data_IF_289317838957
#
_entry.id   IF_289317838957
#
_cell.length_a   1.000
_cell.length_b   1.000
_cell.length_c   1.000
_cell.angle_alpha   90.00
_cell.angle_beta   90.00
_cell.angle_gamma   90.00
#
_symmetry.space_group_name_H-M   'P 1'
#
loop_
_entity.id
_entity.type
_entity.pdbx_description
1 polymer ?
#
# COMPACT_ATOMS: atom_id res chain seq x y z
N UNK A 1 3.14 17.81 41.05
CA UNK A 1 1.94 16.77 42.26
C UNK A 1 1.27 16.12 40.53
N UNK A 2 1.46 14.93 40.72
CA UNK A 2 0.04 14.21 39.60
C UNK A 2 -1.42 14.16 40.48
N UNK A 3 -1.96 14.45 39.17
CA UNK A 3 -3.72 14.67 39.47
C UNK A 3 -3.73 13.16 39.46
N UNK A 4 -4.05 12.33 40.82
CA UNK A 4 -4.42 10.89 40.57
C UNK A 4 -6.01 11.04 40.61
N UNK A 5 -6.76 11.70 40.34
CA UNK A 5 -7.82 11.80 39.89
C UNK A 5 -8.56 10.27 39.32
N UNK A 6 -9.54 9.22 40.42
CA UNK A 6 -10.50 7.89 39.86
C UNK A 6 -10.60 8.05 38.48
N UNK A 7 -9.78 7.67 37.50
CA UNK A 7 -10.38 7.37 35.84
C UNK A 7 -11.40 6.46 36.12
N UNK A 8 -12.86 6.83 35.85
CA UNK A 8 -13.99 6.52 35.67
C UNK A 8 -13.59 4.53 35.08
N UNK A 9 -13.88 3.88 36.34
CA UNK A 9 -14.00 2.42 35.52
C UNK A 9 -15.51 1.84 34.92
N UNK A 10 -15.24 2.05 33.93
CA UNK A 10 -16.42 1.60 32.78
C UNK A 10 -16.52 0.06 32.73
N UNK A 11 -17.81 -0.53 32.74
CA UNK A 11 -17.90 -1.70 32.88
C UNK A 11 -17.46 -2.58 31.27
N UNK A 12 -17.01 -1.86 30.80
CA UNK A 12 -16.61 -2.47 29.57
C UNK A 12 -15.06 -2.09 29.10
N UNK A 13 -14.35 -1.31 29.60
CA UNK A 13 -13.21 -0.92 28.85
C UNK A 13 -13.41 0.14 27.51
N UNK A 14 -14.47 0.33 27.45
CA UNK A 14 -14.74 1.00 25.88
C UNK A 14 -14.16 2.58 26.12
N UNK A 15 -13.74 3.03 25.68
CA UNK A 15 -13.71 4.95 25.52
C UNK A 15 -14.40 5.37 24.63
N UNK A 16 -15.15 6.54 24.43
CA UNK A 16 -15.41 7.47 23.31
C UNK A 16 -14.78 8.52 23.35
N UNK A 17 -14.66 8.71 22.52
CA UNK A 17 -13.77 10.47 22.21
C UNK A 17 -14.93 11.42 22.77
N UNK A 18 -16.16 11.29 22.22
CA UNK A 18 -17.65 12.25 22.57
C UNK A 18 -16.96 12.48 24.19
N UNK A 19 -17.30 11.76 25.07
CA UNK A 19 -17.23 11.47 26.59
C UNK A 19 -16.17 12.39 27.03
N UNK A 20 -14.92 12.77 26.02
CA UNK A 20 -13.99 13.60 26.40
C UNK A 20 -13.75 14.78 25.77
N UNK A 21 -14.91 15.17 25.60
CA UNK A 21 -15.49 16.49 24.64
C UNK A 21 -15.29 16.59 22.86
N UNK A 22 -15.16 15.52 22.42
CA UNK A 22 -14.80 15.73 20.95
C UNK A 22 -16.47 15.86 20.40
N UNK A 23 -16.33 16.59 19.39
CA UNK A 23 -17.67 17.29 18.27
C UNK A 23 -17.80 15.51 17.26
N UNK A 24 -17.49 15.55 16.61
CA UNK A 24 -17.15 14.57 15.42
C UNK A 24 -18.14 15.70 14.21
N UNK A 25 -17.94 17.31 14.15
CA UNK A 25 -18.82 17.78 13.41
C UNK A 25 -17.70 18.22 12.01
N UNK A 26 -16.69 17.94 11.85
CA UNK A 26 -16.23 18.48 10.91
C UNK A 26 -15.81 19.72 10.82
N UNK A 27 -15.77 20.39 11.76
CA UNK A 27 -15.69 21.94 11.94
C UNK A 27 -14.52 22.14 13.10
N UNK A 28 -14.86 21.34 14.59
CA UNK A 28 -13.93 21.50 15.67
C UNK A 28 -13.03 20.60 16.03
N UNK A 29 -11.60 21.03 16.37
CA UNK A 29 -10.34 20.62 16.27
C UNK A 29 -10.94 19.73 17.61
N UNK A 30 -10.96 18.38 17.51
CA UNK A 30 -11.07 17.03 18.07
C UNK A 30 -9.64 16.18 18.75
N UNK A 31 -8.31 17.09 18.44
CA UNK A 31 -7.40 16.09 18.80
C UNK A 31 -7.26 16.22 19.98
N UNK A 32 -7.13 16.77 21.14
CA UNK A 32 -7.03 16.77 22.46
C UNK A 32 -7.84 15.83 22.93
N UNK A 33 -9.11 15.99 22.78
CA UNK A 33 -10.39 14.98 22.79
C UNK A 33 -10.27 13.48 22.91
N UNK A 34 -9.53 13.10 21.67
CA UNK A 34 -9.31 11.91 20.61
C UNK A 34 -7.86 11.26 21.77
N UNK A 35 -6.67 12.23 21.61
CA UNK A 35 -5.54 11.77 22.24
C UNK A 35 -6.29 11.70 23.85
N UNK A 36 -6.71 11.72 24.20
CA UNK A 36 -6.97 11.49 25.70
C UNK A 36 -7.94 10.24 25.85
N UNK A 37 -9.01 9.95 24.90
CA UNK A 37 -9.44 8.66 25.00
C UNK A 37 -7.97 7.79 24.88
N UNK A 38 -7.52 7.38 23.89
CA UNK A 38 -6.48 7.08 23.54
C UNK A 38 -5.47 6.59 24.78
N UNK A 39 -4.85 8.09 25.71
CA UNK A 39 -4.60 7.93 26.29
C UNK A 39 -4.94 7.15 28.06
N UNK A 40 -6.22 7.59 28.47
CA UNK A 40 -7.00 6.36 28.82
C UNK A 40 -7.44 5.36 28.96
N UNK A 41 -7.67 5.20 27.52
CA UNK A 41 -7.88 3.37 27.22
C UNK A 41 -6.62 2.46 26.90
N UNK A 42 -5.18 3.50 27.04
CA UNK A 42 -3.88 2.37 27.34
C UNK A 42 -3.49 2.23 28.23
N UNK A 43 -4.08 3.01 29.82
CA UNK A 43 -3.93 2.61 31.40
C UNK A 43 -4.77 1.23 31.48
N UNK A 44 -5.86 0.68 30.73
CA UNK A 44 -6.21 -0.03 30.97
C UNK A 44 -6.57 -1.51 30.27
N UNK A 45 -5.72 -1.55 28.68
CA UNK A 45 -5.87 -2.10 27.50
C UNK A 45 -7.13 -2.18 27.60
N UNK A 46 -7.97 -0.94 27.37
CA UNK A 46 -9.06 -0.42 26.71
C UNK A 46 -9.50 -0.04 25.06
N UNK A 47 -10.36 -0.16 24.67
CA UNK A 47 -10.68 0.14 23.38
C UNK A 47 -11.13 1.83 23.25
N UNK A 48 -10.63 2.15 22.02
CA UNK A 48 -11.30 3.33 21.58
C UNK A 48 -12.67 3.06 20.78
N UNK A 49 -13.80 3.93 20.80
CA UNK A 49 -14.76 3.42 20.02
C UNK A 49 -15.31 4.53 19.78
N UNK A 50 -15.35 5.06 18.27
CA UNK A 50 -15.71 6.50 17.91
C UNK A 50 -17.01 6.02 17.39
N UNK A 51 -17.96 6.96 17.55
CA UNK A 51 -19.06 6.97 16.79
C UNK A 51 -19.24 7.79 15.39
N UNK A 52 -20.05 7.88 14.69
CA UNK A 52 -20.51 8.27 13.37
C UNK A 52 -19.99 9.82 13.48
N UNK A 53 -19.40 10.02 12.83
CA UNK A 53 -18.79 11.34 12.58
C UNK A 53 -17.59 12.07 11.76
N UNK A 54 -17.31 13.10 11.45
CA UNK A 54 -15.96 13.79 11.12
C UNK A 54 -15.49 14.54 12.41
N UNK A 55 -14.14 14.12 12.34
CA UNK A 55 -13.20 14.05 13.64
C UNK A 55 -11.79 14.78 12.84
N UNK A 56 -12.13 16.00 13.12
CA UNK A 56 -11.09 17.01 12.77
C UNK A 56 -9.65 16.84 13.71
N UNK A 57 -8.69 16.49 13.15
CA UNK A 57 -7.20 16.23 14.56
C UNK A 57 -6.08 16.29 13.66
N UNK A 58 -5.00 17.32 14.46
CA UNK A 58 -3.70 16.50 14.33
C UNK A 58 -2.95 15.24 14.15
N UNK A 59 -1.82 15.26 14.74
CA UNK A 59 -1.34 13.74 14.47
C UNK A 59 -1.71 13.18 15.76
N UNK A 60 -2.68 11.84 15.94
CA UNK A 60 -2.31 11.09 17.35
C UNK A 60 -1.27 10.45 17.65
N UNK A 61 -0.70 10.20 18.57
CA UNK A 61 0.32 9.26 19.52
C UNK A 61 -0.43 7.81 19.65
N UNK A 62 0.06 6.88 19.15
CA UNK A 62 -0.48 5.58 19.96
C UNK A 62 0.21 4.85 20.92
N UNK A 63 -0.10 4.31 22.13
CA UNK A 63 0.17 3.44 22.66
C UNK A 63 0.70 1.91 22.25
N UNK A 64 1.47 1.30 23.43
CA UNK A 64 1.25 -0.42 23.15
C UNK A 64 -0.49 -0.97 23.62
N UNK A 65 -0.35 -1.82 22.68
CA UNK A 65 -1.74 -2.15 22.70
C UNK A 65 -3.08 -1.55 22.23
N UNK A 66 -2.79 -0.06 22.04
CA UNK A 66 -3.76 0.48 21.50
C UNK A 66 -4.88 -0.03 20.51
N UNK A 67 -5.85 0.31 20.81
CA UNK A 67 -6.82 -0.42 19.78
C UNK A 67 -8.10 0.78 19.62
N UNK A 68 -8.36 1.35 18.31
CA UNK A 68 -9.29 2.25 17.45
C UNK A 68 -10.03 1.64 16.84
N UNK A 69 -11.47 1.79 17.01
CA UNK A 69 -12.45 1.13 16.51
C UNK A 69 -13.93 2.28 16.15
N UNK A 70 -14.27 2.14 14.68
CA UNK A 70 -14.93 2.97 14.11
C UNK A 70 -15.88 1.69 13.14
N UNK A 71 -16.74 2.51 12.77
CA UNK A 71 -17.35 1.56 11.49
C UNK A 71 -17.84 2.42 10.03
N UNK A 72 -17.12 1.39 9.22
CA UNK A 72 -16.44 2.25 7.95
C UNK A 72 -17.83 1.41 6.78
N UNK A 73 -18.65 1.87 6.33
CA UNK A 73 -19.57 1.45 5.34
C UNK A 73 -19.54 1.38 3.95
N UNK A 74 -18.26 1.29 3.71
CA UNK A 74 -17.98 1.53 2.32
C UNK A 74 -16.29 0.70 1.99
N UNK A 75 -16.09 -0.10 0.99
CA UNK A 75 -14.98 -0.43 0.87
C UNK A 75 -14.22 0.39 -0.73
N UNK A 76 -15.00 0.97 -1.42
CA UNK A 76 -14.78 1.67 -2.97
C UNK A 76 -14.29 2.64 -2.30
N UNK A 77 -13.36 3.85 -2.92
CA UNK A 77 -12.88 5.09 -2.16
C UNK A 77 -13.90 5.89 -3.09
N UNK A 78 -14.50 5.69 -4.25
CA UNK A 78 -15.45 6.00 -5.22
C UNK A 78 -16.68 6.45 -4.73
N UNK A 79 -17.49 5.84 -3.14
CA UNK A 79 -18.31 5.33 -2.49
C UNK A 79 -18.60 6.08 -1.63
N UNK A 80 -17.46 7.10 -1.15
CA UNK A 80 -17.06 7.19 0.55
C UNK A 80 -17.18 8.61 1.31
N UNK A 81 -18.30 9.18 0.05
CA UNK A 81 -18.89 10.36 1.10
C UNK A 81 -19.84 9.96 2.06
N UNK A 82 -20.04 8.85 1.93
CA UNK A 82 -20.63 8.79 3.70
C UNK A 82 -19.77 7.76 4.61
N UNK A 83 -18.83 7.87 4.46
CA UNK A 83 -17.50 7.26 5.86
C UNK A 83 -18.33 7.66 7.20
N UNK A 84 -19.02 6.35 7.62
CA UNK A 84 -19.16 6.72 9.08
C UNK A 84 -18.34 7.41 10.29
N UNK A 85 -17.18 6.93 9.93
CA UNK A 85 -15.98 7.45 10.81
C UNK A 85 -15.08 8.21 10.53
N UNK A 86 -14.91 9.29 10.27
CA UNK A 86 -13.71 9.97 9.16
C UNK A 86 -12.47 10.85 10.71
N UNK A 87 -11.27 9.97 10.31
CA UNK A 87 -10.27 11.45 11.42
C UNK A 87 -9.43 11.53 10.24
N UNK A 88 -10.25 13.36 9.99
CA UNK A 88 -9.83 14.26 8.88
C UNK A 88 -8.37 14.95 9.31
N UNK A 89 -6.98 15.18 8.89
CA UNK A 89 -5.98 15.99 9.27
C UNK A 89 -6.67 17.16 9.12
N UNK A 90 -5.96 18.00 10.27
CA UNK A 90 -6.10 19.23 10.13
C UNK A 90 -5.41 19.92 9.28
N UNK A 91 -5.67 21.27 8.74
CA UNK A 91 -4.83 22.28 8.00
C UNK A 91 -3.88 22.39 8.27
N UNK A 92 -3.47 23.17 9.70
CA UNK A 92 -2.38 24.04 10.07
C UNK A 92 -1.96 22.63 10.63
N UNK A 93 -2.01 21.81 10.99
CA UNK A 93 -0.94 20.15 11.72
C UNK A 93 0.27 20.27 11.02
N UNK A 94 1.37 20.01 11.89
CA UNK A 94 2.63 20.45 10.78
C UNK A 94 3.14 19.02 11.61
N UNK A 95 3.10 18.14 11.75
CA UNK A 95 3.17 16.86 11.98
C UNK A 95 3.57 16.03 10.69
N UNK A 96 4.11 14.69 11.16
CA UNK A 96 4.48 14.15 9.87
C UNK A 96 3.40 12.78 9.69
N UNK A 97 2.55 12.76 10.37
CA UNK A 97 1.40 11.66 9.96
C UNK A 97 0.17 12.10 10.65
N UNK A 98 -1.03 11.46 10.41
CA UNK A 98 -2.25 11.66 11.09
C UNK A 98 -2.07 10.34 12.10
N UNK A 99 -2.26 9.24 11.95
CA UNK A 99 -1.64 8.35 13.12
C UNK A 99 -0.07 7.99 13.44
N UNK A 100 0.67 8.18 14.58
CA UNK A 100 1.89 7.66 14.59
C UNK A 100 1.85 6.59 15.74
N UNK A 101 2.39 5.55 15.06
CA UNK A 101 2.67 4.61 15.95
C UNK A 101 3.87 3.75 15.94
N UNK A 102 4.94 4.66 15.57
CA UNK A 102 6.13 4.27 15.90
C UNK A 102 6.87 3.80 17.56
N UNK A 103 5.97 4.47 18.37
CA UNK A 103 6.38 3.48 20.17
C UNK A 103 5.70 2.82 20.24
N UNK A 104 4.73 2.11 19.63
CA UNK A 104 3.33 1.77 19.58
C UNK A 104 4.09 0.22 19.54
N UNK A 105 3.34 -0.80 20.06
CA UNK A 105 3.51 -2.52 19.55
C UNK A 105 2.14 -2.74 20.01
N UNK A 106 0.92 -3.46 18.87
CA UNK A 106 0.20 -4.63 18.84
C UNK A 106 -0.99 -3.25 18.81
N UNK A 107 -0.69 -2.38 18.06
CA UNK A 107 -1.60 -1.29 17.75
C UNK A 107 -3.02 -2.37 16.41
N UNK A 108 -4.53 -2.03 16.94
CA UNK A 108 -5.18 -2.65 16.29
C UNK A 108 -6.58 -1.15 15.73
N UNK A 109 -6.48 -1.18 14.22
CA UNK A 109 -7.20 -0.25 13.58
C UNK A 109 -8.48 -0.83 13.04
N UNK A 110 -9.64 -0.27 13.22
CA UNK A 110 -10.40 -1.35 12.35
C UNK A 110 -11.61 0.12 12.10
N UNK A 111 -11.64 -0.29 11.02
CA UNK A 111 -13.11 0.76 10.25
C UNK A 111 -13.32 2.14 10.05
N UNK A 112 -11.83 2.56 10.27
CA UNK A 112 -11.74 4.08 10.18
C UNK A 112 -11.24 4.45 9.01
N UNK A 113 -12.01 6.01 8.42
CA UNK A 113 -11.78 6.32 7.46
C UNK A 113 -10.38 7.42 7.77
N UNK A 114 -9.45 7.36 7.41
CA UNK A 114 -8.14 8.04 7.12
C UNK A 114 -8.08 9.38 6.24
N UNK A 115 -8.14 10.62 6.19
CA UNK A 115 -8.07 11.61 5.20
C UNK A 115 -7.03 12.71 5.49
N UNK A 116 -6.62 12.88 4.63
CA UNK A 116 -5.22 13.77 3.91
C UNK A 116 -5.99 15.03 4.24
N UNK A 117 -4.84 16.09 3.65
CA UNK A 117 -5.68 17.43 2.80
C UNK A 117 -5.42 17.44 1.60
N UNK A 118 -4.80 16.14 0.66
CA UNK A 118 -4.56 16.05 -0.60
C UNK A 118 -2.97 16.05 -1.04
N UNK A 119 -3.17 14.63 -1.71
CA UNK A 119 -1.90 14.64 -2.80
C UNK A 119 -0.78 15.26 -3.44
N UNK A 120 -1.21 16.59 -3.63
CA UNK A 120 -0.43 17.84 -3.57
C UNK A 120 -0.44 19.16 -2.39
N UNK A 121 -0.65 18.58 -1.12
CA UNK A 121 0.18 19.67 0.09
C UNK A 121 1.45 19.33 -0.18
N UNK A 122 2.19 20.85 0.15
CA UNK A 122 3.17 21.25 0.27
C UNK A 122 4.48 20.19 1.37
N UNK A 123 3.36 19.82 2.16
CA UNK A 123 4.39 18.82 3.40
C UNK A 123 4.26 17.66 3.57
N UNK A 124 5.01 16.65 3.31
CA UNK A 124 5.17 15.57 3.58
C UNK A 124 4.22 15.04 4.82
N UNK A 125 3.30 14.18 4.73
CA UNK A 125 2.71 13.98 5.79
C UNK A 125 1.80 12.78 5.30
N UNK A 126 2.02 11.77 6.07
CA UNK A 126 1.69 10.13 6.10
C UNK A 126 0.02 9.75 6.72
N UNK A 127 -0.23 8.67 5.96
CA UNK A 127 -1.63 8.50 6.65
C UNK A 127 -1.17 7.84 7.91
N UNK A 128 -0.55 6.55 8.00
CA UNK A 128 0.11 5.96 9.43
C UNK A 128 1.63 5.38 9.28
N UNK A 129 2.15 6.36 9.82
CA UNK A 129 3.67 6.38 10.87
C UNK A 129 4.36 5.19 11.77
N UNK A 130 4.89 4.17 11.05
CA UNK A 130 5.78 3.55 12.30
C UNK A 130 7.18 3.93 11.61
N UNK A 131 8.37 4.11 12.43
CA UNK A 131 9.63 4.58 12.03
C UNK A 131 10.31 4.74 12.93
N UNK A 132 11.13 3.65 13.05
CA UNK A 132 11.59 3.20 13.89
C UNK A 132 13.17 3.44 13.59
N UNK A 133 13.97 3.93 14.51
CA UNK A 133 15.16 4.84 13.98
C UNK A 133 16.29 3.34 13.82
N UNK A 134 16.22 2.35 14.48
CA UNK A 134 17.00 0.94 14.89
C UNK A 134 15.96 -0.07 14.82
N UNK A 135 16.52 -1.21 14.28
CA UNK A 135 15.83 -2.72 14.37
C UNK A 135 15.47 -3.06 15.85
N UNK A 136 15.04 -2.71 16.47
CA UNK A 136 14.66 -3.39 17.58
C UNK A 136 14.39 -4.94 17.87
N UNK A 137 14.19 -6.07 18.57
CA UNK A 137 14.65 -7.48 18.66
C UNK A 137 12.68 -7.71 18.93
N UNK A 138 12.08 -6.13 18.89
CA UNK A 138 10.32 -6.63 19.46
C UNK A 138 9.26 -6.93 17.94
N UNK A 139 8.73 -7.73 18.17
CA UNK A 139 7.60 -7.88 17.31
C UNK A 139 6.95 -6.47 17.24
N UNK A 140 6.33 -5.56 16.36
CA UNK A 140 5.19 -4.28 16.31
C UNK A 140 4.20 -4.78 16.61
N UNK A 141 3.66 -5.83 15.53
CA UNK A 141 2.22 -6.98 15.53
C UNK A 141 0.79 -5.73 15.39
N UNK A 142 1.36 -4.81 14.32
CA UNK A 142 0.29 -3.96 13.63
C UNK A 142 -0.97 -4.65 13.21
N UNK A 143 -2.25 -4.31 13.33
CA UNK A 143 -3.15 -5.10 12.48
C UNK A 143 -4.00 -3.53 11.87
N UNK A 144 -4.18 -3.55 10.79
CA UNK A 144 -4.90 -2.63 10.08
C UNK A 144 -6.30 -3.26 9.52
N UNK A 145 -7.19 -3.49 9.78
CA UNK A 145 -8.18 -3.96 8.94
C UNK A 145 -9.52 -2.99 8.71
N UNK A 146 -10.32 -3.05 7.50
CA UNK A 146 -11.11 -2.43 7.27
C UNK A 146 -11.24 -0.94 7.35
N UNK A 147 -9.92 -0.24 6.89
CA UNK A 147 -9.84 1.23 7.17
C UNK A 147 -9.78 1.49 5.84
N UNK A 148 -9.95 2.87 5.27
CA UNK A 148 -9.57 3.66 4.08
C UNK A 148 -8.49 4.50 4.34
N UNK A 149 -7.42 4.62 4.12
CA UNK A 149 -6.05 5.65 4.01
C UNK A 149 -6.32 6.70 2.60
N UNK A 150 -6.61 7.70 2.43
CA UNK A 150 -6.37 8.76 1.04
C UNK A 150 -6.24 9.80 1.49
N UNK A 151 -6.08 10.71 0.23
CA UNK A 151 -5.33 12.06 -0.19
C UNK A 151 -4.07 12.66 1.24
N UNK A 152 -3.37 11.78 1.56
CA UNK A 152 -2.04 12.24 2.33
C UNK A 152 -1.22 12.36 1.15
N UNK A 153 -0.67 13.85 1.65
CA UNK A 153 0.58 13.92 0.53
C UNK A 153 2.17 13.12 0.45
N UNK A 154 2.04 12.59 1.40
CA UNK A 154 2.95 11.21 1.77
C UNK A 154 2.78 9.82 1.22
N UNK A 155 3.16 8.91 2.15
CA UNK A 155 2.47 7.40 1.73
C UNK A 155 1.46 7.55 2.84
N UNK A 156 0.52 6.53 2.00
CA UNK A 156 -0.74 5.94 3.17
C UNK A 156 -0.29 5.71 4.22
N UNK A 157 0.98 4.47 4.09
CA UNK A 157 1.10 3.85 4.96
C UNK A 157 2.71 3.68 4.84
N UNK A 158 3.55 4.35 6.05
CA UNK A 158 5.13 4.27 5.70
C UNK A 158 5.64 3.58 7.16
N UNK A 159 6.55 2.64 6.78
CA UNK A 159 6.47 1.47 8.15
C UNK A 159 8.04 1.46 7.83
N UNK A 160 8.99 1.60 8.79
CA UNK A 160 10.74 1.37 8.62
C UNK A 160 10.87 0.73 9.62
N UNK A 161 11.65 -0.30 10.11
CA UNK A 161 12.08 -1.36 10.98
C UNK A 161 11.23 -1.80 11.53
N UNK A 162 10.03 -2.28 10.85
CA UNK A 162 9.02 -3.26 11.11
C UNK A 162 8.69 -4.29 11.13
N UNK A 163 8.32 -5.11 12.29
CA UNK A 163 8.31 -6.57 12.25
C UNK A 163 6.75 -6.98 12.24
N UNK A 164 6.47 -8.24 11.87
CA UNK A 164 4.88 -8.90 11.70
C UNK A 164 4.05 -7.99 11.80
N UNK A 165 3.49 -7.05 10.27
CA UNK A 165 2.49 -6.07 10.02
C UNK A 165 1.51 -6.92 9.39
N UNK A 166 0.50 -6.41 10.21
CA UNK A 166 -1.14 -7.35 8.78
C UNK A 166 -2.08 -6.12 8.61
N UNK A 167 -2.02 -5.94 7.60
CA UNK A 167 -2.60 -4.92 6.74
C UNK A 167 -3.80 -5.78 5.59
N UNK A 168 -5.17 -5.56 5.92
CA UNK A 168 -6.32 -6.63 5.21
C UNK A 168 -7.25 -5.78 5.04
N UNK A 169 -8.10 -6.01 4.16
CA UNK A 169 -9.22 -5.60 3.69
C UNK A 169 -9.44 -4.02 3.48
N UNK A 170 -8.29 -3.14 3.59
CA UNK A 170 -7.84 -1.83 3.23
C UNK A 170 -8.12 -1.55 1.88
N UNK A 171 -8.64 0.37 1.82
CA UNK A 171 -9.00 1.06 0.71
C UNK A 171 -7.67 2.10 0.58
N UNK A 172 -6.99 2.52 0.07
CA UNK A 172 -5.49 3.37 -0.33
C UNK A 172 -5.45 4.07 -1.60
N UNK A 173 -5.92 5.31 -1.15
CA UNK A 173 -6.39 5.74 -2.38
C UNK A 173 -5.60 7.60 -2.15
N UNK A 174 -5.23 7.63 -3.96
CA UNK A 174 -5.08 9.11 -4.14
C UNK A 174 -4.01 9.52 -3.14
N UNK A 175 -2.81 8.74 -2.26
CA UNK A 175 -1.96 9.25 -1.85
C UNK A 175 -0.87 10.10 -2.53
N UNK A 176 -0.14 10.83 -2.21
CA UNK A 176 1.51 11.72 -2.82
C UNK A 176 2.65 10.79 -3.27
N UNK A 177 2.44 10.01 -2.15
CA UNK A 177 3.51 8.50 -2.32
C UNK A 177 2.98 7.65 -2.26
N UNK A 178 3.82 5.94 -1.56
CA UNK A 178 3.66 5.33 -2.26
C UNK A 178 1.89 4.68 -1.33
N UNK A 179 0.79 3.85 -1.76
CA UNK A 179 -0.20 3.29 -1.20
C UNK A 179 0.49 2.93 0.22
N UNK A 180 1.36 1.81 0.19
CA UNK A 180 2.52 0.86 1.41
C UNK A 180 3.77 1.17 1.11
N UNK A 181 4.49 1.47 1.63
CA UNK A 181 5.82 2.04 1.50
C UNK A 181 6.27 0.90 2.78
N UNK A 182 6.95 -0.06 2.93
CA UNK A 182 7.07 -1.06 3.95
C UNK A 182 8.91 -1.67 3.91
N UNK A 183 10.00 -1.07 4.70
CA UNK A 183 10.85 -1.80 5.01
C UNK A 183 10.64 -2.71 6.60
N UNK A 184 10.93 -3.75 6.51
CA UNK A 184 10.43 -4.82 7.85
C UNK A 184 10.62 -5.78 7.44
N UNK A 185 9.67 -6.54 8.17
CA UNK A 185 9.76 -8.34 8.14
C UNK A 185 8.73 -8.37 8.32
N UNK A 186 8.14 -10.30 8.23
CA UNK A 186 7.14 -11.08 8.62
C UNK A 186 5.67 -10.42 8.07
N UNK A 187 5.70 -9.86 7.02
CA UNK A 187 4.38 -8.90 7.10
C UNK A 187 3.53 -9.78 6.16
N UNK A 188 2.03 -9.29 6.25
CA UNK A 188 0.91 -9.45 5.42
C UNK A 188 0.51 -8.41 4.99
N UNK A 189 0.00 -8.68 3.44
CA UNK A 189 -0.65 -7.42 3.04
C UNK A 189 -1.63 -8.29 1.79
N UNK A 190 -2.99 -8.39 2.35
CA UNK A 190 -3.88 -9.80 2.23
C UNK A 190 -5.18 -8.23 1.86
N UNK A 191 -6.02 -8.80 0.21
CA UNK A 191 -7.08 -8.56 0.21
C UNK A 191 -7.55 -6.77 0.03
N UNK A 192 -6.28 -6.39 -0.27
CA UNK A 192 -6.16 -4.72 -0.15
C UNK A 192 -6.55 -4.17 -1.64
N UNK A 193 -7.25 -3.26 -1.62
CA UNK A 193 -7.30 -2.28 -2.76
C UNK A 193 -6.12 -1.28 -2.47
N UNK A 194 -5.48 -0.85 -3.21
CA UNK A 194 -4.89 0.12 -3.55
C UNK A 194 -4.69 1.02 -4.97
N UNK A 195 -5.27 1.58 -4.95
CA UNK A 195 -5.15 2.59 -6.12
C UNK A 195 -4.46 4.23 -5.72
N UNK A 196 -4.81 4.78 -7.21
CA UNK A 196 -4.25 6.33 -7.77
C UNK A 196 -3.36 6.67 -6.82
N UNK A 197 -2.26 6.43 -6.09
CA UNK A 197 -0.97 6.43 -5.93
C UNK A 197 -0.09 7.21 -6.49
N UNK A 198 0.43 8.53 -6.22
CA UNK A 198 1.57 8.81 -7.22
C UNK A 198 2.69 8.17 -7.44
N UNK A 199 3.11 7.64 -6.43
CA UNK A 199 4.25 6.68 -6.70
C UNK A 199 4.23 4.87 -7.30
N UNK A 200 4.27 3.82 -6.14
CA UNK A 200 3.71 2.75 -6.33
C UNK A 200 3.13 2.37 -5.45
N UNK A 201 2.13 1.32 -5.60
CA UNK A 201 1.03 0.86 -4.99
C UNK A 201 1.62 0.37 -3.60
N UNK A 202 2.24 -0.44 -3.80
CA UNK A 202 3.27 -1.11 -2.97
C UNK A 202 4.70 -1.36 -3.09
N UNK A 203 5.27 -0.72 -1.74
CA UNK A 203 7.23 -0.33 -2.12
C UNK A 203 7.70 -1.47 -1.03
N UNK A 204 8.71 -2.42 -1.17
CA UNK A 204 8.89 -3.36 -0.35
C UNK A 204 10.10 -3.59 -0.40
N UNK A 205 10.40 -3.04 1.05
CA UNK A 205 12.30 -3.53 1.53
C UNK A 205 12.38 -4.61 2.47
N UNK A 206 13.09 -5.17 2.61
CA UNK A 206 13.24 -6.50 3.73
C UNK A 206 13.08 -7.82 3.66
N UNK A 207 12.25 -8.08 4.52
CA UNK A 207 11.95 -9.66 3.79
C UNK A 207 10.52 -10.33 4.50
N UNK A 208 10.18 -11.40 4.02
CA UNK A 208 8.95 -12.45 4.18
C UNK A 208 7.79 -11.93 4.49
N UNK A 209 7.66 -11.67 3.08
CA UNK A 209 5.99 -10.80 3.18
C UNK A 209 5.17 -11.68 2.46
N UNK A 210 4.29 -11.85 2.47
CA UNK A 210 2.96 -12.49 1.85
C UNK A 210 2.09 -11.31 1.44
N UNK A 211 1.73 -10.88 0.23
CA UNK A 211 1.32 -10.20 -0.78
C UNK A 211 0.29 -10.93 -1.49
N UNK A 212 -1.20 -10.88 -0.76
CA UNK A 212 -2.33 -11.99 -1.76
C UNK A 212 -3.34 -11.26 -1.83
N UNK A 213 -3.74 -11.88 -2.87
CA UNK A 213 -5.36 -10.96 -3.28
C UNK A 213 -5.44 -10.20 -3.39
N UNK A 214 -4.27 -9.02 -3.31
CA UNK A 214 -4.91 -7.69 -3.47
C UNK A 214 -4.99 -6.65 -4.98
N UNK A 215 -5.71 -5.84 -4.79
CA UNK A 215 -6.37 -5.33 -6.07
C UNK A 215 -5.06 -3.94 -6.08
N UNK A 216 -4.70 -3.85 -7.13
CA UNK A 216 -3.16 -2.62 -7.32
C UNK A 216 -2.94 -1.92 -8.49
N UNK A 217 -3.74 -0.99 -8.91
CA UNK A 217 -4.28 -0.01 -9.96
C UNK A 217 -4.15 1.27 -9.95
N UNK A 218 -3.84 2.11 -11.04
CA UNK A 218 -3.44 3.22 -11.01
C UNK A 218 -3.07 3.99 -10.82
N UNK A 219 -1.79 3.01 -10.59
CA UNK A 219 -0.33 4.34 -9.44
C UNK A 219 0.53 4.38 -10.24
N UNK A 220 1.09 5.69 -10.34
CA UNK A 220 1.43 6.41 -11.54
C UNK A 220 3.15 5.67 -11.47
N UNK A 221 3.90 5.52 -10.61
CA UNK A 221 5.26 5.14 -10.89
C UNK A 221 5.64 2.98 -11.07
N UNK A 222 4.23 2.60 -10.59
CA UNK A 222 4.20 1.24 -10.48
C UNK A 222 3.09 0.10 -9.84
N UNK A 223 2.88 -0.96 -9.75
CA UNK A 223 2.08 -1.67 -8.98
C UNK A 223 2.69 -2.12 -8.14
N UNK A 224 3.49 -3.01 -7.52
CA UNK A 224 4.28 -4.26 -6.75
C UNK A 224 5.62 -3.71 -7.06
N UNK A 225 6.53 -2.98 -6.35
CA UNK A 225 8.10 -2.75 -6.17
C UNK A 225 8.55 -3.13 -5.10
N UNK A 226 9.87 -4.20 -5.31
CA UNK A 226 10.40 -5.13 -4.61
C UNK A 226 11.77 -5.02 -4.57
N UNK A 227 12.59 -4.07 -3.77
CA UNK A 227 13.88 -3.59 -4.55
C UNK A 227 14.41 -3.86 -2.63
N UNK A 228 15.87 -4.77 -3.27
CA UNK A 228 16.60 -5.46 -2.27
C UNK A 228 16.16 -6.33 -1.29
N UNK A 229 15.07 -6.83 -1.55
CA UNK A 229 14.42 -7.52 -0.45
C UNK A 229 14.32 -9.23 -0.53
N UNK A 230 13.91 -9.95 0.38
CA UNK A 230 14.11 -11.76 -0.04
C UNK A 230 12.83 -12.29 0.86
N UNK A 231 12.69 -13.28 0.23
CA UNK A 231 11.33 -14.19 1.04
C UNK A 231 10.47 -13.61 0.67
N UNK A 232 10.00 -13.30 0.00
CA UNK A 232 8.16 -12.85 -0.75
C UNK A 232 8.04 -13.52 -1.17
N UNK A 233 6.40 -13.88 -1.32
CA UNK A 233 5.19 -14.36 -1.62
C UNK A 233 3.99 -13.44 -2.23
N UNK A 234 4.32 -13.05 -3.92
CA UNK A 234 3.69 -12.10 -4.50
C UNK A 234 2.69 -13.03 -5.49
N UNK A 235 1.20 -13.41 -4.27
CA UNK A 235 0.24 -14.76 -5.26
C UNK A 235 -0.80 -14.02 -5.67
N UNK A 236 -1.77 -14.23 -6.50
CA UNK A 236 -3.32 -13.75 -6.56
C UNK A 236 -3.06 -12.50 -6.69
N UNK A 237 -2.60 -11.83 -6.91
CA UNK A 237 -2.77 -10.57 -7.02
C UNK A 237 -3.27 -9.73 -8.29
N UNK A 238 -4.43 -9.19 -8.78
CA UNK A 238 -4.51 -8.44 -9.87
C UNK A 238 -4.25 -6.84 -9.81
N UNK A 239 -3.06 -6.44 -10.35
CA UNK A 239 -2.55 -4.91 -10.95
C UNK A 239 -2.87 -4.73 -12.25
N UNK A 240 -2.85 -3.90 -12.44
CA UNK A 240 -4.11 -3.02 -13.64
C UNK A 240 -3.30 -1.32 -13.84
N UNK A 241 -3.38 -1.02 -15.21
CA UNK A 241 -3.01 0.45 -15.19
C UNK A 241 -1.92 1.28 -14.32
N UNK A 242 -0.71 0.00 -13.92
CA UNK A 242 0.18 0.73 -13.06
C UNK A 242 0.75 1.61 -14.65
N UNK A 243 1.41 2.84 -13.86
CA UNK A 243 2.24 3.33 -15.07
C UNK A 243 3.61 3.17 -15.69
N UNK A 244 4.54 2.74 -14.52
CA UNK A 244 5.22 2.09 -15.56
C UNK A 244 5.52 0.45 -15.66
N UNK A 245 5.71 0.06 -14.43
CA UNK A 245 6.09 -1.37 -14.43
C UNK A 245 4.74 -2.24 -13.43
N UNK A 246 4.23 -2.84 -13.95
CA UNK A 246 3.42 -3.65 -13.31
C UNK A 246 3.71 -4.05 -11.63
N UNK A 247 4.94 -5.01 -12.20
CA UNK A 247 5.78 -5.73 -11.06
C UNK A 247 7.28 -4.98 -11.30
N UNK A 248 7.75 -4.60 -10.63
CA UNK A 248 9.50 -4.66 -10.67
C UNK A 248 9.92 -4.88 -9.40
N UNK A 249 10.65 -5.72 -9.72
CA UNK A 249 11.54 -6.34 -8.70
C UNK A 249 13.04 -6.34 -9.37
N UNK A 250 13.65 -5.82 -8.16
CA UNK A 250 15.17 -5.69 -8.61
C UNK A 250 16.10 -5.99 -7.11
N UNK A 251 17.47 -6.50 -7.19
CA UNK A 251 18.39 -7.07 -6.58
C UNK A 251 17.74 -8.01 -5.17
N UNK A 252 16.61 -8.62 -5.54
CA UNK A 252 15.41 -9.51 -4.80
C UNK A 252 16.22 -10.59 -4.41
N UNK A 253 15.78 -11.88 -3.78
CA UNK A 253 15.86 -12.93 -3.55
C UNK A 253 15.00 -13.95 -2.87
N UNK A 254 14.91 -14.87 -3.48
CA UNK A 254 14.05 -15.55 -2.80
C UNK A 254 12.48 -15.75 -3.25
N UNK A 255 11.96 -15.05 -4.29
CA UNK A 255 10.70 -14.52 -4.36
C UNK A 255 9.47 -15.73 -5.27
N UNK A 256 8.58 -15.63 -4.64
CA UNK A 256 7.47 -17.04 -5.45
C UNK A 256 6.81 -15.68 -5.83
N UNK A 257 6.45 -14.91 -7.11
CA UNK A 257 5.50 -14.80 -7.85
C UNK A 257 4.65 -15.27 -9.04
N UNK A 258 3.29 -15.64 -9.02
CA UNK A 258 2.87 -16.57 -9.32
C UNK A 258 1.39 -16.29 -9.32
N UNK A 259 0.76 -17.40 -10.59
CA UNK A 259 -0.68 -16.83 -10.36
C UNK A 259 -1.45 -15.19 -10.49
N UNK A 260 -0.34 -14.02 -11.04
CA UNK A 260 -0.61 -12.81 -10.74
C UNK A 260 -1.52 -12.68 -12.22
N UNK A 261 -2.27 -11.47 -12.29
CA UNK A 261 -2.96 -10.89 -13.43
C UNK A 261 -2.67 -9.86 -13.52
N UNK A 262 -1.59 -9.34 -14.76
CA UNK A 262 -1.12 -8.30 -14.69
C UNK A 262 -1.59 -7.23 -16.21
N UNK A 263 -2.26 -6.32 -15.97
CA UNK A 263 -3.35 -6.00 -17.25
C UNK A 263 -2.95 -4.91 -17.36
N UNK A 264 -2.76 -4.13 -18.51
CA UNK A 264 -2.65 -2.79 -19.04
C UNK A 264 -1.48 -1.99 -18.23
N UNK A 265 -0.39 -1.99 -17.70
CA UNK A 265 0.38 -1.86 -17.06
C UNK A 265 1.55 -1.14 -17.86
N UNK A 266 2.78 -0.78 -17.68
CA UNK A 266 3.55 0.03 -18.22
C UNK A 266 2.96 1.29 -19.07
N UNK A 267 2.41 2.24 -18.82
CA UNK A 267 2.24 3.33 -19.99
C UNK A 267 3.89 3.99 -20.42
N UNK A 268 4.27 4.33 -21.70
CA UNK A 268 5.43 4.76 -22.08
C UNK A 268 5.35 5.60 -21.80
N UNK A 269 4.40 6.55 -21.60
CA UNK A 269 4.48 8.68 -21.86
C UNK A 269 4.94 8.64 -20.14
N UNK A 270 4.68 7.82 -19.75
CA UNK A 270 5.30 8.06 -17.72
C UNK A 270 6.68 7.56 -17.44
N UNK A 271 7.22 6.51 -18.60
CA UNK A 271 8.45 6.08 -18.18
C UNK A 271 9.67 7.67 -18.00
N UNK A 272 9.31 8.94 -18.26
CA UNK A 272 10.40 9.59 -17.69
C UNK A 272 11.59 9.32 -19.14
N UNK A 273 11.49 8.61 -20.16
CA UNK A 273 12.28 8.30 -21.47
C UNK A 273 13.22 7.11 -21.26
N UNK A 274 13.11 6.52 -19.88
CA UNK A 274 13.64 5.18 -19.73
C UNK A 274 12.39 3.85 -20.67
N UNK A 275 13.16 3.88 -21.74
CA UNK A 275 12.06 2.44 -22.59
C UNK A 275 12.29 1.16 -21.35
N UNK A 276 12.97 0.83 -20.62
CA UNK A 276 13.17 -0.37 -19.89
C UNK A 276 12.02 -0.21 -18.76
N UNK A 277 11.69 0.86 -18.41
CA UNK A 277 10.69 1.85 -17.59
C UNK A 277 8.75 1.30 -18.12
N UNK A 278 8.88 1.32 -18.83
CA UNK A 278 7.43 0.29 -19.66
C UNK A 278 7.11 -1.13 -19.81
N UNK A 279 6.78 -2.05 -18.59
CA UNK A 279 6.80 -3.73 -18.88
C UNK A 279 5.50 -3.61 -18.05
N UNK A 280 5.46 -4.99 -18.03
CA UNK A 280 4.40 -5.97 -17.22
C UNK A 280 5.24 -6.01 -16.14
N UNK A 281 6.11 -6.46 -16.13
CA UNK A 281 6.91 -7.38 -15.17
C UNK A 281 8.74 -6.96 -15.68
N UNK A 282 9.60 -6.27 -14.77
CA UNK A 282 10.87 -6.38 -14.63
C UNK A 282 11.58 -7.03 -13.81
N UNK A 283 12.75 -8.24 -13.92
CA UNK A 283 13.07 -8.89 -13.08
C UNK A 283 14.56 -8.28 -13.07
N UNK A 284 15.44 -8.06 -12.50
CA UNK A 284 16.68 -7.78 -12.74
C UNK A 284 17.81 -7.88 -11.18
N UNK A 285 18.84 -8.47 -11.62
CA UNK A 285 19.82 -8.49 -10.24
C UNK A 285 19.14 -9.16 -9.40
N UNK A 286 18.45 -10.30 -9.72
CA UNK A 286 17.82 -11.11 -8.43
C UNK A 286 18.15 -12.51 -8.89
N UNK A 287 17.87 -13.28 -7.24
CA UNK A 287 18.27 -14.93 -7.42
C UNK A 287 16.85 -15.61 -6.71
N UNK A 288 17.09 -16.63 -7.09
CA UNK A 288 16.28 -17.42 -6.85
C UNK A 288 14.67 -17.30 -6.91
N UNK A 289 14.37 -16.45 -7.74
CA UNK A 289 12.74 -16.24 -7.87
C UNK A 289 11.82 -16.86 -8.93
N UNK A 290 11.08 -17.53 -8.97
CA UNK A 290 10.23 -18.27 -9.66
C UNK A 290 8.87 -17.22 -9.67
N UNK A 291 9.21 -16.86 -10.96
CA UNK A 291 8.20 -16.44 -11.91
C UNK A 291 7.31 -17.18 -12.85
N UNK A 292 5.70 -17.68 -12.57
CA UNK A 292 5.42 -18.40 -13.29
C UNK A 292 4.39 -18.85 -12.73
N UNK A 293 3.53 -19.05 -13.89
CA UNK A 293 1.42 -19.25 -14.03
C UNK A 293 1.02 -17.56 -13.60
N UNK A 294 1.91 -16.58 -13.51
CA UNK A 294 1.61 -15.32 -14.24
C UNK A 294 0.79 -15.17 -15.60
N UNK A 295 -0.44 -14.40 -15.91
CA UNK A 295 -1.29 -13.94 -16.97
C UNK A 295 -0.46 -11.96 -17.23
N UNK A 296 -0.08 -12.08 -18.11
CA UNK A 296 0.34 -10.40 -18.03
C UNK A 296 -0.60 -10.15 -19.88
N UNK A 297 -1.21 -8.87 -19.80
CA UNK A 297 -1.97 -8.82 -21.48
C UNK A 297 -2.52 -7.38 -21.20
N UNK A 298 -2.06 -6.57 -22.44
CA UNK A 298 -2.26 -5.10 -22.81
C UNK A 298 -3.70 -4.68 -23.00
N UNK A 299 -3.90 -3.45 -22.91
CA UNK A 299 -5.21 -2.89 -22.98
C UNK A 299 -5.30 -2.03 -24.02
N UNK A 300 -6.05 -1.06 -23.73
CA UNK A 300 -6.79 0.35 -23.88
C UNK A 300 -7.15 0.77 -22.72
N UNK A 301 -6.72 2.17 -22.92
CA UNK A 301 -8.26 2.68 -21.84
C UNK A 301 -8.77 3.07 -22.27
N UNK A 302 -10.43 2.90 -20.99
CA UNK A 302 -11.06 3.32 -20.97
C UNK A 302 -11.38 4.91 -21.17
N UNK A 303 -12.45 5.01 -21.88
CA UNK A 303 -12.47 6.68 -22.83
C UNK A 303 -11.68 7.42 -23.34
N UNK A 304 -10.86 6.85 -24.25
CA UNK A 304 -9.62 7.40 -24.80
C UNK A 304 -8.60 7.99 -24.11
N UNK A 305 -8.01 8.13 -23.24
CA UNK A 305 -7.41 8.72 -22.67
C UNK A 305 -6.10 8.12 -22.62
N UNK A 306 -5.97 7.20 -23.43
CA UNK A 306 -4.68 6.91 -24.44
C UNK A 306 -4.65 5.25 -24.09
N UNK A 307 -3.14 4.49 -24.42
CA UNK A 307 -3.01 3.23 -24.69
C UNK A 307 -1.96 2.88 -23.15
N UNK A 308 -2.69 1.83 -22.13
CA UNK A 308 -2.13 1.40 -21.43
C UNK A 308 -1.07 -0.18 -22.04
N UNK A 309 -0.59 0.18 -23.22
CA UNK A 309 -0.13 -1.12 -23.46
C UNK A 309 1.46 -0.66 -23.56
N UNK A 310 2.25 -1.51 -22.62
CA UNK A 310 3.78 -1.79 -22.50
C UNK A 310 4.56 -1.42 -23.36
N UNK A 311 5.72 -0.84 -23.67
CA UNK A 311 6.35 -1.71 -24.65
C UNK A 311 6.96 -2.85 -24.60
N UNK A 312 7.12 -3.63 -23.50
CA UNK A 312 7.48 -4.98 -23.27
C UNK A 312 6.74 -5.60 -22.62
N UNK A 313 6.84 -7.07 -22.82
CA UNK A 313 6.23 -8.27 -22.11
C UNK A 313 6.84 -8.15 -20.54
N UNK A 314 7.88 -8.78 -20.34
CA UNK A 314 8.79 -9.02 -19.60
C UNK A 314 10.49 -8.78 -19.81
N UNK A 315 10.76 -7.72 -18.90
CA UNK A 315 12.10 -7.29 -18.84
C UNK A 315 13.05 -8.21 -17.55
N UNK A 316 14.17 -9.19 -18.39
CA UNK A 316 15.23 -9.93 -17.11
C UNK A 316 16.22 -10.38 -17.89
N UNK A 317 17.16 -9.48 -16.71
CA UNK A 317 18.32 -9.46 -16.68
C UNK A 317 19.46 -9.93 -15.37
N UNK A 318 20.98 -10.08 -15.60
CA UNK A 318 21.15 -10.66 -14.91
C UNK A 318 21.32 -11.23 -13.17
N UNK A 319 20.19 -12.12 -13.28
CA UNK A 319 19.59 -13.49 -12.55
C UNK A 319 20.37 -14.60 -12.64
N UNK A 320 20.63 -14.95 -11.61
CA UNK A 320 20.61 -16.18 -10.81
C UNK A 320 19.50 -17.53 -10.31
N UNK A 321 19.81 -18.73 -10.89
CA UNK A 321 18.96 -19.35 -10.18
C UNK A 321 17.26 -18.99 -10.34
N UNK A 322 16.89 -18.63 -11.66
CA UNK A 322 15.34 -18.22 -11.47
C UNK A 322 14.63 -18.93 -12.85
N UNK A 323 13.47 -19.08 -11.90
CA UNK A 323 12.77 -19.82 -12.90
C UNK A 323 11.57 -18.66 -13.43
N UNK A 324 11.27 -19.08 -15.01
CA UNK A 324 10.92 -17.69 -15.54
C UNK A 324 10.04 -18.40 -16.73
N UNK A 325 9.05 -19.15 -16.04
CA UNK A 325 7.89 -20.32 -17.38
C UNK A 325 6.62 -20.00 -16.64
N UNK A 326 5.99 -20.32 -18.34
CA UNK A 326 4.41 -20.55 -18.02
C UNK A 326 3.72 -19.29 -17.77
N UNK A 327 4.07 -18.56 -17.79
CA UNK A 327 3.45 -16.97 -17.65
C UNK A 327 3.07 -17.13 -19.33
N UNK A 328 1.51 -16.63 -19.37
CA UNK A 328 1.01 -16.61 -20.85
C UNK A 328 0.96 -14.70 -20.72
N UNK A 329 1.52 -14.31 -21.85
CA UNK A 329 1.90 -12.95 -22.68
C UNK A 329 0.98 -12.69 -23.96
N UNK A 330 0.24 -13.12 -24.55
CA UNK A 330 -0.83 -13.13 -25.46
C UNK A 330 -1.46 -11.59 -25.18
N UNK A 331 -1.36 -10.66 -26.66
CA UNK A 331 -1.56 -9.63 -26.70
C UNK A 331 -0.77 -8.68 -25.28
N UNK A 332 0.34 -8.81 -25.50
CA UNK A 332 0.72 -8.35 -23.95
C UNK A 332 1.67 -6.90 -24.11
N UNK A 333 2.23 -6.64 -25.40
CA UNK A 333 3.17 -5.44 -25.33
C UNK A 333 3.21 -4.84 -26.88
N UNK A 334 3.22 -4.07 -27.20
CA UNK A 334 3.95 -3.26 -28.84
C UNK A 334 5.03 -3.31 -29.24
N UNK A 335 6.51 -4.13 -28.81
CA UNK A 335 7.80 -3.93 -28.92
C UNK A 335 8.18 -5.48 -29.14
N UNK A 336 8.35 -6.02 -27.95
CA UNK A 336 8.68 -7.77 -27.71
C UNK A 336 8.24 -7.98 -26.26
N UNK A 337 7.84 -8.71 -26.35
CA UNK A 337 7.09 -10.08 -25.31
C UNK A 337 8.40 -10.18 -24.55
N UNK A 338 9.05 -10.77 -24.42
CA UNK A 338 10.44 -10.94 -23.46
C UNK A 338 11.73 -9.99 -23.72
N UNK A 339 12.16 -9.06 -23.19
CA UNK A 339 13.60 -8.59 -23.39
C UNK A 339 14.19 -8.94 -22.33
N UNK A 340 15.26 -9.67 -22.73
CA UNK A 340 16.71 -10.81 -22.36
C UNK A 340 18.15 -9.75 -22.22
N UNK A 341 18.55 -8.90 -21.25
CA UNK A 341 19.43 -7.85 -20.78
C UNK A 341 20.62 -8.99 -20.73
N UNK A 342 20.67 -10.31 -20.82
CA UNK A 342 21.74 -10.85 -20.76
C UNK A 342 22.44 -10.95 -19.02
N UNK A 343 23.54 -11.82 -18.98
CA UNK A 343 24.08 -11.97 -18.15
C UNK A 343 22.81 -12.77 -16.72
N UNK A 344 22.30 -13.84 -17.07
CA UNK A 344 21.30 -14.45 -17.11
C UNK A 344 22.64 -16.28 -16.53
N UNK A 345 22.76 -16.59 -15.18
CA UNK A 345 23.04 -18.02 -15.09
C UNK A 345 22.30 -18.97 -14.30
N UNK A 346 22.23 -19.82 -14.45
CA UNK A 346 21.49 -21.16 -14.10
C UNK A 346 20.12 -21.08 -13.87
N UNK A 347 19.36 -20.29 -15.04
CA UNK A 347 18.27 -19.65 -15.29
C UNK A 347 17.10 -20.71 -16.04
N UNK A 348 15.80 -20.93 -16.05
CA UNK A 348 15.30 -21.44 -16.38
C UNK A 348 14.12 -20.70 -17.26
N UNK A 349 14.35 -19.67 -18.56
CA UNK A 349 14.05 -18.64 -18.95
C UNK A 349 13.21 -19.59 -20.05
N UNK A 350 11.96 -19.71 -20.44
CA UNK A 350 11.08 -20.05 -21.44
C UNK A 350 9.55 -20.66 -21.79
N UNK A 351 9.01 -20.90 -22.56
CA UNK A 351 7.79 -21.54 -22.19
C UNK A 351 6.76 -20.43 -21.78
N UNK A 352 6.95 -19.28 -22.79
CA UNK A 352 6.28 -18.10 -21.84
C UNK A 352 5.25 -18.03 -23.62
N UNK A 353 4.13 -18.45 -23.24
CA UNK A 353 3.37 -17.98 -25.27
C UNK A 353 3.05 -16.69 -24.98
N UNK A 354 3.05 -16.44 -26.02
CA UNK A 354 2.30 -14.50 -26.40
C UNK A 354 2.50 -14.61 -27.47
N UNK A 355 1.92 -13.20 -28.04
CA UNK A 355 2.33 -12.33 -29.13
C UNK A 355 2.30 -10.62 -28.68
N UNK A 356 2.70 -10.22 -29.78
CA UNK A 356 2.51 -8.54 -29.61
C UNK A 356 0.81 -7.98 -30.15
N UNK A 357 0.85 -7.30 -29.25
CA UNK A 357 -0.02 -6.25 -29.47
C UNK A 357 -0.21 -5.87 -30.58
N UNK A 358 -1.53 -6.08 -31.68
CA UNK A 358 -1.71 -5.33 -32.96
C UNK A 358 -2.53 -4.22 -32.54
N UNK A 359 -2.30 -3.13 -32.68
CA UNK A 359 -3.15 -1.64 -32.10
C UNK A 359 -3.51 -1.56 -34.32
N UNK A 360 -5.06 -1.41 -34.10
CA UNK A 360 -5.40 -1.12 -35.26
C UNK A 360 -5.07 0.00 -35.80
N UNK A 361 -4.42 0.61 -37.35
CA UNK A 361 -4.51 2.12 -37.49
C UNK A 361 -5.51 2.44 -37.26
N UNK A 362 -5.03 3.70 -36.40
CA UNK A 362 -6.12 4.66 -35.98
C UNK A 362 -6.52 5.44 -37.76
N UNK A 363 -7.31 5.13 -38.26
CA UNK A 363 -8.35 6.07 -39.40
C UNK A 363 -8.18 7.11 -38.97
N UNK A 364 -7.22 7.90 -39.52
CA UNK A 364 -7.54 9.70 -39.16
C UNK A 364 -8.98 9.97 -39.62
#
# INVERSE_FOLDING_TARGET
MRNDGPVPKKKDNLFNPIDFGAKGDGVSDDTLPIQQAIDAAAQCNGVVVFEPGEYITGELHLHHGSSLRGELCNRYPYLSEQSCVRLQLREDDTSRSLLNISEARGVRLFGLDLHGLGAEHPRTVHGILLDHAVRGPAHDSPVIDSCTIRRFSGDGCRFRNVFVISLRFLAIDDNGGCGVKSNGWDGFITDCSVSSCRDAGLRLYGGSYTVTGNRVEWNRKGGIAVDGASHINLTGNYIDRSGLLGIDMRKARIITCTGNLIYRSGKPEWSGGDPLDSAHARITDCTGVVFSGNTCCAGCDDHGMGSHSPDYGLIIGSCKACVIKGNTLADSCLKQTIVDLGGNTDCAIGDNPGFLRVVPDQKN
#
